data_IF_369974004978
#
_entry.id   IF_369974004978
#
_cell.length_a   1.000
_cell.length_b   1.000
_cell.length_c   1.000
_cell.angle_alpha   90.00
_cell.angle_beta   90.00
_cell.angle_gamma   90.00
#
_symmetry.space_group_name_H-M   'P 1'
#
loop_
_entity.id
_entity.type
_entity.pdbx_description
1 polymer ?
#
# COMPACT_ATOMS: atom_id res chain seq x y z
N UNK A 1 24.46 4.76 -8.14
CA UNK A 1 23.68 3.58 -7.55
C UNK A 1 23.46 3.50 -6.49
N UNK A 2 22.24 3.54 -5.73
CA UNK A 2 22.31 3.07 -4.75
C UNK A 2 22.45 1.83 -3.97
N UNK A 3 23.07 1.41 -3.04
CA UNK A 3 23.31 -0.20 -2.96
C UNK A 3 22.77 -0.46 -1.79
N UNK A 4 22.64 0.37 -0.67
CA UNK A 4 22.43 0.08 0.79
C UNK A 4 21.56 1.12 1.16
N UNK A 5 21.72 1.31 2.24
CA UNK A 5 20.96 1.96 3.68
C UNK A 5 22.17 3.31 3.62
N UNK A 6 23.38 3.49 3.58
CA UNK A 6 24.51 4.75 3.43
C UNK A 6 24.74 5.18 2.06
N UNK A 7 24.46 4.32 1.20
CA UNK A 7 24.65 5.64 -0.25
C UNK A 7 22.81 5.73 -0.16
N UNK A 8 21.63 5.64 0.61
CA UNK A 8 20.31 6.08 0.98
C UNK A 8 20.44 6.98 1.30
N UNK A 9 20.77 7.54 2.34
CA UNK A 9 21.37 8.21 3.51
C UNK A 9 22.03 9.73 2.45
N UNK A 10 23.36 8.71 2.07
CA UNK A 10 24.46 10.29 1.53
C UNK A 10 23.19 10.65 0.31
N UNK A 11 22.40 9.74 -0.55
CA UNK A 11 21.37 10.50 -1.71
C UNK A 11 20.23 11.26 -1.32
N UNK A 12 19.79 11.53 0.12
CA UNK A 12 19.12 11.58 0.82
C UNK A 12 19.06 13.28 0.97
N UNK A 13 20.55 13.30 1.66
CA UNK A 13 21.23 14.33 1.52
C UNK A 13 21.81 15.15 0.86
N UNK A 14 22.01 14.81 -0.58
CA UNK A 14 22.31 15.81 -1.64
C UNK A 14 21.00 16.40 -2.51
N UNK A 15 19.60 15.30 -2.67
CA UNK A 15 18.44 15.91 -2.58
C UNK A 15 17.84 16.91 -1.68
N UNK A 16 18.47 17.02 -0.63
CA UNK A 16 18.20 17.91 0.42
C UNK A 16 18.91 19.30 0.25
N UNK A 17 17.85 20.60 0.05
CA UNK A 17 18.67 22.09 -0.13
C UNK A 17 17.20 22.86 -0.85
N UNK A 18 18.09 23.88 -0.86
CA UNK A 18 16.84 24.80 -1.33
C UNK A 18 15.24 24.84 -0.87
N UNK A 19 15.06 24.66 -0.27
CA UNK A 19 13.37 24.45 -0.07
C UNK A 19 12.85 23.31 -0.30
N UNK A 20 13.85 22.30 -0.47
CA UNK A 20 13.55 21.13 -1.09
C UNK A 20 13.92 19.94 -0.43
N UNK A 21 13.25 18.66 -0.21
CA UNK A 21 13.83 18.13 0.69
C UNK A 21 14.11 16.23 -0.15
N UNK A 22 14.89 15.54 0.23
CA UNK A 22 14.45 14.08 -0.14
C UNK A 22 13.13 13.23 0.23
N UNK A 23 12.15 13.75 1.26
CA UNK A 23 11.45 12.96 1.73
C UNK A 23 9.94 13.91 2.04
N UNK A 24 9.23 13.68 2.32
CA UNK A 24 8.20 14.12 3.09
C UNK A 24 6.65 13.34 2.98
N UNK A 25 6.33 12.68 3.85
CA UNK A 25 5.20 11.90 4.06
C UNK A 25 4.45 12.49 5.40
N UNK A 26 2.98 11.99 5.15
CA UNK A 26 2.31 11.80 6.47
C UNK A 26 2.98 10.74 7.42
N UNK A 27 3.13 10.62 8.83
CA UNK A 27 3.95 9.76 9.32
C UNK A 27 5.02 9.28 9.13
N UNK A 28 5.87 9.86 8.08
CA UNK A 28 7.19 9.76 7.75
C UNK A 28 7.21 8.40 6.89
N UNK A 29 6.04 8.31 6.36
CA UNK A 29 5.97 7.05 5.59
C UNK A 29 6.92 5.84 5.58
N UNK A 30 6.70 4.89 6.29
CA UNK A 30 7.66 3.91 6.37
C UNK A 30 7.74 2.91 5.78
N UNK A 31 6.92 2.66 4.74
CA UNK A 31 6.51 1.81 3.62
C UNK A 31 8.09 1.09 2.95
N UNK A 32 8.48 2.24 2.64
CA UNK A 32 9.85 2.12 1.37
C UNK A 32 11.11 1.41 2.01
N UNK A 33 10.91 1.92 3.72
CA UNK A 33 11.92 1.56 4.66
C UNK A 33 11.35 0.33 5.48
N UNK A 34 10.27 -0.08 5.38
CA UNK A 34 10.02 -1.71 6.07
C UNK A 34 10.86 -2.39 4.26
N UNK A 35 10.19 -2.01 3.52
CA UNK A 35 11.19 -2.82 2.61
C UNK A 35 12.49 -2.57 2.16
N UNK A 36 13.13 -1.75 2.11
CA UNK A 36 14.41 -1.71 2.53
C UNK A 36 15.19 -2.69 3.67
N UNK A 37 14.52 -2.69 5.07
CA UNK A 37 14.96 -3.82 5.97
C UNK A 37 14.24 -4.79 6.07
N UNK A 38 13.72 -5.02 5.37
CA UNK A 38 13.00 -6.76 5.67
C UNK A 38 11.79 -6.77 6.41
N UNK A 39 11.60 -5.74 7.16
CA UNK A 39 9.96 -5.98 7.83
C UNK A 39 9.07 -7.00 7.53
N UNK A 40 9.20 -7.52 7.75
CA UNK A 40 7.75 -8.82 7.69
C UNK A 40 6.55 -7.99 7.07
N UNK A 41 5.56 -8.70 5.94
CA UNK A 41 4.55 -7.78 5.74
C UNK A 41 3.62 -8.12 7.37
N UNK A 42 3.02 -7.64 7.83
CA UNK A 42 2.28 -7.54 9.25
C UNK A 42 2.46 -8.45 10.11
N UNK A 43 2.60 -10.19 9.77
CA UNK A 43 2.97 -11.33 10.89
C UNK A 43 4.02 -12.29 9.96
N UNK A 44 4.44 -12.86 10.27
CA UNK A 44 5.64 -14.07 9.95
C UNK A 44 5.73 -14.90 11.08
N UNK A 45 5.93 -16.33 10.28
CA UNK A 45 6.17 -17.44 10.66
C UNK A 45 7.92 -17.44 11.07
N UNK A 46 7.98 -17.74 12.28
CA UNK A 46 9.54 -18.12 13.29
C UNK A 46 9.56 -19.47 13.83
N UNK A 47 10.03 -20.00 13.46
CA UNK A 47 9.88 -21.61 14.22
C UNK A 47 8.41 -22.05 14.82
N UNK A 48 7.88 -21.95 13.99
CA UNK A 48 6.11 -22.53 14.21
C UNK A 48 5.86 -21.44 14.94
N UNK A 49 6.41 -20.23 15.14
CA UNK A 49 4.77 -19.40 15.89
C UNK A 49 4.93 -17.92 15.23
N UNK A 50 3.82 -17.21 15.46
CA UNK A 50 3.87 -15.97 14.36
C UNK A 50 4.20 -14.88 15.07
N UNK A 51 5.26 -14.05 14.77
CA UNK A 51 5.62 -12.68 15.12
C UNK A 51 5.28 -11.22 14.44
N UNK A 52 4.56 -10.50 15.06
CA UNK A 52 4.76 -9.32 14.25
C UNK A 52 5.46 -8.29 14.06
N UNK A 53 5.30 -7.98 13.20
CA UNK A 53 6.16 -7.09 12.18
C UNK A 53 7.12 -5.98 13.32
N UNK A 54 6.33 -5.20 14.07
CA UNK A 54 6.84 -4.26 14.99
C UNK A 54 7.38 -5.30 16.41
N UNK A 55 7.69 -6.25 16.42
CA UNK A 55 8.50 -7.09 17.20
C UNK A 55 9.62 -7.34 16.79
N UNK A 56 9.94 -7.42 15.58
CA UNK A 56 11.37 -7.68 14.82
C UNK A 56 12.34 -6.92 15.39
N UNK A 57 13.91 -7.26 15.40
CA UNK A 57 14.81 -6.58 15.14
C UNK A 57 15.24 -5.72 13.67
N UNK A 58 14.72 -6.44 12.97
CA UNK A 58 14.20 -5.27 11.53
C UNK A 58 13.91 -3.94 11.79
N UNK A 59 12.39 -4.01 12.56
CA UNK A 59 11.81 -3.25 12.38
C UNK A 59 12.26 -1.63 13.32
N UNK A 60 13.01 -2.25 14.39
CA UNK A 60 13.68 -1.40 15.20
C UNK A 60 14.72 -1.19 14.60
N UNK A 61 15.45 -1.42 14.22
CA UNK A 61 16.59 -0.87 12.93
C UNK A 61 16.35 0.17 11.55
N UNK A 62 14.85 -0.47 10.90
CA UNK A 62 14.45 0.25 10.17
C UNK A 62 13.88 1.44 10.90
N UNK A 63 13.64 1.78 12.13
CA UNK A 63 13.10 3.08 12.85
C UNK A 63 13.93 3.51 13.38
N UNK A 64 15.18 3.48 13.85
CA UNK A 64 16.41 3.82 14.38
C UNK A 64 17.31 4.46 13.22
N UNK A 65 17.24 3.82 11.73
CA UNK A 65 17.72 4.67 10.27
C UNK A 65 16.43 5.31 10.07
N UNK A 66 15.19 5.38 9.59
CA UNK A 66 14.24 7.04 9.42
C UNK A 66 14.14 8.04 10.19
N UNK A 67 14.71 7.66 12.08
CA UNK A 67 15.29 8.38 12.62
C UNK A 67 16.78 9.09 12.27
N UNK A 68 17.52 8.65 11.77
CA UNK A 68 19.09 8.98 11.31
C UNK A 68 18.55 10.02 9.79
N UNK A 69 17.55 9.63 9.29
CA UNK A 69 17.66 10.45 8.26
C UNK A 69 17.12 11.65 8.29
N UNK A 70 15.67 11.69 9.26
CA UNK A 70 15.05 12.92 10.18
C UNK A 70 16.38 14.11 10.58
N UNK A 71 16.95 13.41 10.82
CA UNK A 71 17.92 13.79 12.37
C UNK A 71 18.94 14.67 11.42
N UNK A 72 19.31 13.79 10.40
CA UNK A 72 19.89 14.66 9.27
C UNK A 72 19.01 15.73 7.91
N UNK A 73 18.23 16.11 8.31
CA UNK A 73 17.39 17.29 7.57
C UNK A 73 16.58 17.07 6.68
N UNK A 74 16.64 15.59 6.13
CA UNK A 74 16.16 15.03 4.65
C UNK A 74 14.95 14.98 4.56
N UNK A 75 13.60 15.37 5.63
CA UNK A 75 12.48 15.24 5.66
C UNK A 75 11.96 16.75 5.42
N UNK A 76 10.99 16.81 4.78
CA UNK A 76 10.27 18.01 5.43
C UNK A 76 9.53 18.49 5.90
N UNK A 77 9.91 19.38 7.07
CA UNK A 77 9.76 19.97 8.57
C UNK A 77 8.50 19.74 8.29
N UNK A 78 8.10 19.22 9.48
CA UNK A 78 6.32 19.23 9.61
C UNK A 78 5.91 18.15 8.88
N UNK A 79 6.38 17.44 7.75
CA UNK A 79 6.01 16.56 6.82
C UNK A 79 5.06 15.58 8.05
N UNK A 80 5.61 14.98 8.90
CA UNK A 80 4.34 13.75 9.78
C UNK A 80 3.07 14.19 9.72
N UNK A 81 3.38 15.37 9.87
CA UNK A 81 1.65 16.35 10.51
C UNK A 81 0.58 16.30 9.23
N UNK A 82 1.77 15.89 8.01
CA UNK A 82 0.53 16.06 6.22
C UNK A 82 -0.63 15.66 6.24
N UNK A 83 -1.48 15.88 5.64
CA UNK A 83 -2.92 15.10 5.19
C UNK A 83 -1.99 14.40 3.80
N UNK A 84 -2.87 13.33 3.36
CA UNK A 84 -2.28 12.76 2.18
C UNK A 84 -2.31 13.97 0.86
N UNK A 85 -3.37 14.49 0.88
CA UNK A 85 -3.45 15.64 -0.45
C UNK A 85 -2.27 16.79 0.05
N UNK A 86 -1.94 16.90 1.01
CA UNK A 86 -0.56 17.68 1.44
C UNK A 86 0.77 16.97 0.49
N UNK A 87 1.09 15.56 1.25
CA UNK A 87 1.74 14.68 0.72
C UNK A 87 1.86 14.79 -1.03
N UNK A 88 0.77 14.62 -1.20
CA UNK A 88 0.86 14.52 -3.25
C UNK A 88 0.88 15.61 -3.49
N UNK A 89 0.71 16.63 -3.13
CA UNK A 89 1.10 18.29 -3.54
C UNK A 89 2.50 18.48 -3.26
N UNK A 90 2.83 18.43 -2.44
CA UNK A 90 4.40 18.37 -2.62
C UNK A 90 5.36 17.79 -3.31
N UNK A 91 4.79 16.84 -3.60
CA UNK A 91 5.63 15.52 -4.60
C UNK A 91 5.21 16.46 -6.03
N UNK A 92 4.19 16.79 -5.90
CA UNK A 92 3.51 17.15 -7.41
C UNK A 92 4.56 18.07 -8.17
N UNK A 93 4.53 19.09 -7.19
CA UNK A 93 5.33 20.33 -7.06
C UNK A 93 6.82 20.23 -7.06
N UNK A 94 7.38 18.74 -6.81
CA UNK A 94 8.67 18.61 -6.72
C UNK A 94 9.53 19.39 -5.05
N UNK A 95 8.94 19.91 -4.01
CA UNK A 95 9.35 19.85 -3.29
C UNK A 95 9.68 18.77 -2.30
N UNK A 96 9.41 17.70 -2.83
CA UNK A 96 10.18 16.86 -1.95
C UNK A 96 10.44 15.55 -3.16
N UNK A 97 11.22 14.54 -3.27
CA UNK A 97 11.46 13.90 -3.99
C UNK A 97 11.13 12.67 -4.22
N UNK A 98 11.02 11.62 -2.84
CA UNK A 98 9.91 10.58 -3.11
C UNK A 98 8.89 10.69 -1.73
N UNK A 99 7.90 9.92 -2.17
CA UNK A 99 6.94 9.57 -1.31
C UNK A 99 6.12 7.94 -1.44
N UNK A 100 6.01 8.28 -0.41
CA UNK A 100 4.60 6.51 -0.76
C UNK A 100 3.58 6.85 -1.13
N UNK A 101 2.48 6.12 -1.83
CA UNK A 101 1.32 6.37 -2.25
C UNK A 101 0.95 5.12 -3.28
N UNK A 102 1.84 3.92 -3.58
CA UNK A 102 1.21 2.59 -4.15
C UNK A 102 1.49 3.18 -5.41
N UNK A 103 1.49 2.15 -5.96
CA UNK A 103 1.81 1.92 -7.73
C UNK A 103 0.63 2.38 -8.59
N UNK A 104 -0.88 2.58 -8.06
CA UNK A 104 -1.56 2.65 -8.76
C UNK A 104 -2.20 4.31 -8.59
N UNK A 105 -1.07 4.88 -8.37
CA UNK A 105 -1.35 6.47 -7.94
C UNK A 105 -0.47 6.61 -8.71
N UNK A 106 0.80 6.16 -9.27
CA UNK A 106 1.56 6.74 -10.95
C UNK A 106 0.65 6.53 -11.98
N UNK A 107 -0.09 5.44 -12.50
CA UNK A 107 -0.89 5.43 -13.71
C UNK A 107 -1.94 5.49 -13.74
N UNK A 108 -2.69 5.75 -13.10
CA UNK A 108 -4.53 6.30 -13.06
C UNK A 108 -4.83 7.51 -13.99
N UNK A 109 -5.24 7.93 -14.55
CA UNK A 109 -6.22 9.03 -14.69
C UNK A 109 -5.76 10.26 -13.48
N UNK A 110 -5.23 11.49 -14.01
CA UNK A 110 -4.80 12.25 -13.27
C UNK A 110 -3.56 11.86 -11.78
N UNK A 111 -2.59 10.52 -12.31
CA UNK A 111 -1.58 10.12 -11.79
C UNK A 111 -0.40 10.79 -11.75
N UNK A 112 0.66 10.12 -11.18
CA UNK A 112 1.78 10.90 -10.76
C UNK A 112 2.28 11.32 -12.16
N UNK A 113 2.14 9.84 -13.11
CA UNK A 113 3.23 10.61 -14.55
C UNK A 113 3.16 11.59 -15.63
N UNK A 114 1.61 12.00 -15.03
CA UNK A 114 0.68 12.81 -15.93
C UNK A 114 0.98 14.56 -15.11
N UNK A 115 1.05 14.81 -13.75
CA UNK A 115 0.67 15.45 -12.94
C UNK A 115 1.78 16.34 -12.39
N UNK A 116 2.63 15.02 -12.52
CA UNK A 116 4.30 15.98 -12.17
C UNK A 116 4.75 16.61 -13.21
N UNK A 117 5.13 15.96 -14.87
CA UNK A 117 5.40 16.63 -15.84
C UNK A 117 4.22 17.90 -15.95
N UNK A 118 3.21 18.21 -15.84
CA UNK A 118 2.21 18.99 -16.36
C UNK A 118 2.71 20.36 -15.07
N UNK A 119 3.19 20.12 -13.93
CA UNK A 119 3.11 21.10 -13.00
C UNK A 119 4.55 21.70 -13.45
N UNK A 120 5.90 20.76 -13.66
CA UNK A 120 6.85 21.32 -14.14
C UNK A 120 7.64 20.35 -15.51
N UNK A 121 7.70 20.58 -16.76
CA UNK A 121 7.91 19.77 -17.95
C UNK A 121 9.26 19.06 -17.84
N UNK A 122 9.89 19.77 -16.71
CA UNK A 122 11.60 19.34 -16.28
C UNK A 122 11.77 18.22 -15.38
N UNK A 123 10.08 17.75 -14.51
CA UNK A 123 10.44 17.03 -13.80
C UNK A 123 9.80 15.14 -14.46
N UNK A 124 10.53 14.58 -14.10
CA UNK A 124 9.89 13.25 -13.86
C UNK A 124 9.97 12.47 -12.90
N UNK A 125 9.19 11.44 -12.80
CA UNK A 125 8.58 10.42 -11.97
C UNK A 125 9.00 8.80 -12.10
N UNK A 126 8.99 8.17 -11.46
CA UNK A 126 9.19 6.78 -11.81
C UNK A 126 8.84 6.07 -10.47
N UNK A 127 8.37 4.56 -10.84
CA UNK A 127 8.39 3.92 -9.83
C UNK A 127 9.98 3.64 -8.86
N UNK A 128 9.48 3.63 -7.37
CA UNK A 128 10.81 3.53 -6.93
C UNK A 128 11.50 1.56 -6.39
N UNK A 129 12.10 1.37 -7.18
CA UNK A 129 12.42 -0.32 -6.83
C UNK A 129 13.58 -0.17 -6.02
N UNK A 130 13.21 -1.17 -4.73
CA UNK A 130 14.40 -1.16 -3.06
C UNK A 130 15.30 -2.28 -3.46
N UNK A 131 15.97 -1.52 -2.94
CA UNK A 131 17.28 -2.70 -2.35
C UNK A 131 17.41 -2.84 -0.72
N UNK A 132 18.15 -4.12 -0.51
CA UNK A 132 18.39 -4.19 1.02
C UNK A 132 19.29 -3.02 1.68
N UNK A 133 19.05 -2.50 2.94
CA UNK A 133 19.52 -1.69 4.00
C UNK A 133 21.32 -2.68 3.86
N UNK A 134 21.70 -3.62 3.93
CA UNK A 134 22.79 -4.24 4.01
C UNK A 134 23.35 -4.72 2.64
N UNK A 135 22.88 -4.57 1.63
CA UNK A 135 23.02 -4.78 0.08
C UNK A 135 22.05 -6.36 -0.23
N UNK A 136 22.07 -6.22 -1.88
CA UNK A 136 20.99 -7.01 -2.74
C UNK A 136 19.70 -6.46 -2.61
N UNK A 137 19.10 -7.48 -2.35
CA UNK A 137 17.95 -7.32 -3.31
C UNK A 137 17.09 -7.24 -2.19
N UNK A 138 15.75 -6.17 -1.89
CA UNK A 138 14.91 -6.08 -0.96
C UNK A 138 13.40 -6.83 -0.81
N UNK A 139 12.77 -6.78 0.12
CA UNK A 139 11.53 -7.36 0.34
C UNK A 139 10.72 -6.31 -0.28
N UNK A 140 9.36 -6.72 -0.95
CA UNK A 140 8.17 -5.98 -1.08
C UNK A 140 7.38 -6.94 -0.08
N UNK A 141 6.16 -6.46 -0.02
CA UNK A 141 5.08 -6.92 0.54
C UNK A 141 4.11 -7.05 -0.53
N UNK A 142 3.52 -7.90 -0.63
CA UNK A 142 2.40 -8.95 -1.61
C UNK A 142 1.16 -8.05 -0.98
N UNK A 143 1.00 -6.52 -0.78
CA UNK A 143 0.09 -6.23 -0.27
C UNK A 143 -1.02 -5.76 -1.31
N UNK A 144 -2.48 -5.44 -0.68
CA UNK A 144 -3.69 -4.56 -1.90
C UNK A 144 -4.09 -6.03 -2.29
N UNK A 145 -3.38 -7.44 -2.37
CA UNK A 145 -4.39 -8.97 -3.05
C UNK A 145 -6.02 -9.12 -2.53
N UNK A 146 -5.93 -8.45 -1.62
CA UNK A 146 -7.13 -8.45 -1.06
C UNK A 146 -7.66 -6.67 -0.49
N UNK A 147 -8.55 -6.00 -0.82
CA UNK A 147 -8.83 -4.99 -0.66
C UNK A 147 -10.01 -5.07 0.48
N UNK A 148 -11.05 -5.62 0.58
CA UNK A 148 -11.66 -5.57 1.28
C UNK A 148 -12.60 -6.99 1.55
N UNK A 149 -12.96 -7.20 2.47
CA UNK A 149 -13.68 -8.08 2.54
C UNK A 149 -15.61 -7.87 2.36
N UNK A 150 -16.02 -8.50 1.73
CA UNK A 150 -17.76 -8.24 1.39
C UNK A 150 -18.27 -9.32 2.36
N UNK A 151 -19.05 -8.86 3.59
CA UNK A 151 -19.54 -9.71 4.27
C UNK A 151 -21.27 -9.90 3.88
N UNK A 152 -21.29 -11.10 3.55
CA UNK A 152 -22.90 -12.15 2.94
C UNK A 152 -23.94 -12.09 4.59
N UNK A 153 -24.88 -11.45 4.74
CA UNK A 153 -25.74 -11.84 6.16
C UNK A 153 -26.17 -13.41 6.00
N UNK A 154 -26.25 -14.34 6.45
CA UNK A 154 -26.59 -15.68 6.62
C UNK A 154 -28.44 -15.40 6.34
N UNK A 155 -29.12 -16.20 4.90
CA UNK A 155 -29.96 -16.21 4.90
C UNK A 155 -30.89 -17.16 3.84
N UNK A 156 -31.80 -17.38 3.28
CA UNK A 156 -32.10 -18.57 2.69
C UNK A 156 -31.25 -18.56 1.57
N UNK A 157 -31.07 -19.98 1.07
CA UNK A 157 -30.25 -20.28 0.02
C UNK A 157 -30.29 -19.29 -1.95
N UNK A 158 -31.94 -19.18 -1.61
CA UNK A 158 -32.14 -18.24 -2.84
C UNK A 158 -31.38 -17.10 -2.51
N UNK A 159 -31.66 -16.37 -1.37
CA UNK A 159 -30.94 -14.90 -0.82
C UNK A 159 -29.98 -15.60 -1.20
N UNK A 160 -29.05 -15.75 -0.66
CA UNK A 160 -27.07 -16.12 -1.24
C UNK A 160 -27.45 -16.16 -2.46
N UNK A 161 -28.05 -17.37 -3.23
CA UNK A 161 -27.47 -17.62 -5.01
C UNK A 161 -27.67 -15.96 -5.40
N UNK A 162 -28.95 -14.72 -4.96
CA UNK A 162 -29.16 -13.75 -5.86
C UNK A 162 -27.89 -12.60 -5.31
N UNK A 163 -27.86 -12.72 -4.21
CA UNK A 163 -26.46 -12.21 -3.77
C UNK A 163 -25.01 -12.36 -4.64
N UNK A 164 -24.66 -13.80 -4.48
CA UNK A 164 -23.27 -14.23 -5.44
C UNK A 164 -23.91 -13.84 -7.37
N UNK A 165 -25.22 -13.93 -7.66
CA UNK A 165 -25.27 -13.42 -8.89
C UNK A 165 -25.07 -12.05 -9.04
N UNK A 166 -24.97 -11.45 -8.70
CA UNK A 166 -24.76 -9.75 -8.58
C UNK A 166 -23.29 -9.78 -8.17
N UNK A 167 -23.05 -10.71 -7.23
CA UNK A 167 -21.29 -9.97 -6.95
C UNK A 167 -20.40 -10.96 -8.37
N UNK A 168 -21.11 -11.74 -9.28
CA UNK A 168 -20.18 -12.31 -10.41
C UNK A 168 -20.50 -11.09 -11.63
N UNK A 169 -21.52 -10.48 -11.57
CA UNK A 169 -21.55 -9.43 -12.16
C UNK A 169 -20.72 -8.25 -12.34
N UNK A 170 -21.08 -8.07 -10.92
CA UNK A 170 -19.41 -6.84 -10.38
C UNK A 170 -18.56 -7.47 -10.54
N UNK A 171 -17.84 -8.50 -10.60
CA UNK A 171 -16.77 -9.36 -10.58
C UNK A 171 -16.20 -9.76 -12.03
N UNK A 172 -17.08 -9.75 -13.05
CA UNK A 172 -16.99 -10.05 -14.44
C UNK A 172 -15.72 -9.59 -15.04
N UNK A 173 -15.18 -10.34 -15.91
CA UNK A 173 -13.23 -10.62 -15.92
C UNK A 173 -13.36 -9.58 -17.21
N UNK A 174 -12.11 -9.00 -17.21
CA UNK A 174 -11.26 -7.70 -17.90
C UNK A 174 -11.94 -8.45 -19.43
N UNK A 175 -12.33 -7.62 -20.62
CA UNK A 175 -13.14 -7.44 -21.68
C UNK A 175 -14.01 -8.22 -21.92
N UNK A 176 -15.23 -8.96 -20.83
CA UNK A 176 -16.50 -8.80 -20.66
C UNK A 176 -17.55 -7.41 -20.76
N UNK A 177 -18.65 -7.53 -21.43
CA UNK A 177 -19.46 -6.47 -21.57
C UNK A 177 -19.75 -5.63 -19.93
N UNK A 178 -19.55 -6.70 -19.26
CA UNK A 178 -19.77 -6.53 -17.87
C UNK A 178 -19.15 -5.39 -17.79
N UNK A 179 -17.65 -6.19 -17.25
CA UNK A 179 -16.47 -5.08 -16.97
C UNK A 179 -16.42 -4.13 -17.76
N UNK A 180 -16.68 -3.95 -18.83
CA UNK A 180 -16.97 -2.40 -19.70
C UNK A 180 -17.71 -1.65 -19.55
N UNK A 181 -19.42 -1.95 -18.90
CA UNK A 181 -19.71 -1.23 -18.57
C UNK A 181 -19.36 -0.58 -16.66
N UNK A 182 -18.52 -1.22 -15.91
CA UNK A 182 -18.34 -1.63 -14.79
C UNK A 182 -17.69 -0.53 -14.48
N UNK A 183 -16.68 -0.02 -15.38
CA UNK A 183 -15.06 0.46 -15.67
C UNK A 183 -15.70 1.60 -16.74
N UNK A 184 -16.11 1.73 -17.42
CA UNK A 184 -15.93 2.59 -18.44
C UNK A 184 -17.55 3.38 -18.45
N UNK A 185 -18.56 2.91 -18.08
CA UNK A 185 -19.51 3.41 -18.22
C UNK A 185 -20.37 2.74 -19.74
N UNK A 186 -21.87 3.73 -20.26
CA UNK A 186 -22.22 3.42 -21.19
C UNK A 186 -21.64 3.79 -22.73
N UNK A 187 -21.55 2.99 -24.08
CA UNK A 187 -20.87 4.05 -25.07
C UNK A 187 -21.96 4.26 -25.58
N UNK A 188 -20.97 5.33 -26.68
CA UNK A 188 -21.91 6.60 -26.71
C UNK A 188 -21.95 7.66 -25.47
N UNK A 189 -22.61 7.46 -24.56
CA UNK A 189 -22.54 8.88 -23.25
C UNK A 189 -20.96 9.18 -22.35
N UNK A 190 -20.61 7.94 -22.18
CA UNK A 190 -19.42 7.56 -21.25
C UNK A 190 -18.45 7.45 -22.06
N UNK A 191 -18.32 6.54 -23.04
CA UNK A 191 -17.20 6.62 -23.74
C UNK A 191 -17.04 6.06 -24.88
N UNK A 192 -16.63 6.09 -25.84
CA UNK A 192 -16.40 6.21 -27.50
C UNK A 192 -15.08 4.99 -27.93
N UNK A 193 -15.34 4.35 -29.02
CA UNK A 193 -14.07 3.38 -29.07
C UNK A 193 -13.23 3.87 -30.35
N UNK A 194 -11.88 3.79 -30.12
CA UNK A 194 -11.29 4.20 -31.21
C UNK A 194 -11.35 3.16 -32.34
N UNK A 195 -9.89 3.50 -33.02
CA UNK A 195 -10.63 2.57 -34.41
C UNK A 195 -9.35 1.73 -34.10
N UNK A 196 -8.89 1.21 -33.02
CA UNK A 196 -8.63 0.04 -32.26
C UNK A 196 -9.51 -0.69 -31.07
N UNK A 197 -10.21 -0.28 -31.40
CA UNK A 197 -11.45 -1.36 -30.16
C UNK A 197 -11.53 -0.48 -28.72
N UNK A 198 -10.44 0.45 -28.04
CA UNK A 198 -10.30 0.50 -26.91
C UNK A 198 -10.82 1.80 -26.33
N UNK A 199 -11.78 1.65 -25.44
CA UNK A 199 -12.89 2.38 -24.86
C UNK A 199 -12.23 3.81 -24.39
N UNK A 200 -12.22 5.04 -25.13
CA UNK A 200 -11.64 6.29 -24.72
C UNK A 200 -13.12 6.91 -23.75
N UNK A 201 -12.56 7.05 -22.74
CA UNK A 201 -13.69 8.21 -22.00
C UNK A 201 -13.93 9.55 -22.44
N UNK A 202 -15.63 9.81 -22.43
CA UNK A 202 -15.69 11.22 -22.30
C UNK A 202 -15.73 11.84 -21.21
N UNK A 203 -15.74 13.26 -21.19
CA UNK A 203 -16.17 14.12 -19.47
C UNK A 203 -17.11 14.07 -18.72
N UNK A 204 -18.35 12.84 -19.50
CA UNK A 204 -19.53 12.29 -18.45
C UNK A 204 -18.65 11.06 -17.96
N UNK A 205 -18.06 10.03 -18.26
CA UNK A 205 -17.27 8.90 -17.81
C UNK A 205 -17.26 9.48 -16.14
N UNK A 206 -16.39 10.03 -15.45
CA UNK A 206 -15.68 10.40 -14.41
C UNK A 206 -16.98 10.75 -13.21
N UNK A 207 -18.21 11.48 -13.42
CA UNK A 207 -19.19 11.17 -12.88
C UNK A 207 -20.08 9.99 -12.96
N UNK A 208 -20.13 9.64 -14.16
CA UNK A 208 -21.16 8.52 -14.14
C UNK A 208 -21.21 6.64 -13.86
N UNK A 209 -19.39 6.97 -13.59
CA UNK A 209 -18.51 5.72 -12.95
C UNK A 209 -17.94 6.19 -11.88
N UNK A 210 -18.41 6.69 -10.86
CA UNK A 210 -18.21 7.51 -9.79
C UNK A 210 -18.63 6.22 -8.27
N UNK A 211 -19.57 6.22 -8.85
CA UNK A 211 -20.22 4.79 -7.82
C UNK A 211 -19.56 3.88 -7.49
N UNK A 212 -19.22 3.40 -6.40
CA UNK A 212 -18.51 2.82 -5.83
C UNK A 212 -18.48 1.15 -5.81
N UNK A 213 -19.49 0.69 -7.16
CA UNK A 213 -19.49 -0.69 -6.80
C UNK A 213 -18.89 -1.46 -6.98
N UNK A 214 -17.13 -1.60 -7.38
CA UNK A 214 -16.33 -2.07 -7.15
C UNK A 214 -15.62 -2.51 -5.69
N UNK A 215 -15.82 -1.84 -4.65
CA UNK A 215 -16.65 -1.96 -3.48
C UNK A 215 -16.86 -3.34 -2.64
N UNK A 216 -18.09 -3.85 -3.54
CA UNK A 216 -19.18 -4.30 -3.04
C UNK A 216 -18.50 -6.34 -3.82
N UNK A 217 -17.72 -6.26 -5.16
CA UNK A 217 -17.15 -7.13 -5.23
C UNK A 217 -16.46 -6.59 -6.99
N UNK A 218 -15.62 -7.24 -7.01
CA UNK A 218 -14.33 -7.16 -8.22
C UNK A 218 -13.78 -8.63 -8.38
N UNK A 219 -13.21 -8.60 -9.58
CA UNK A 219 -12.39 -9.28 -10.58
C UNK A 219 -10.97 -8.65 -9.89
N UNK A 220 -9.71 -9.05 -10.37
CA UNK A 220 -8.49 -8.80 -10.19
C UNK A 220 -8.17 -7.49 -10.87
N UNK A 221 -7.22 -6.58 -10.72
CA UNK A 221 -7.37 -5.34 -11.60
C UNK A 221 -6.24 -5.99 -12.39
N UNK A 222 -6.63 -5.40 -13.56
CA UNK A 222 -6.12 -5.17 -14.98
C UNK A 222 -5.04 -4.08 -14.82
N UNK A 223 -3.75 -4.56 -15.44
CA UNK A 223 -2.91 -3.15 -15.89
C UNK A 223 -3.25 -3.12 -17.05
N UNK A 224 -4.29 -1.65 -17.24
CA UNK A 224 -4.45 -1.58 -19.10
C UNK A 224 -5.24 -0.20 -18.68
N UNK A 225 -4.44 0.62 -19.65
CA UNK A 225 -4.84 2.34 -19.77
C UNK A 225 -5.03 2.53 -21.35
N UNK A 226 -5.48 2.95 -21.93
CA UNK A 226 -5.97 3.22 -23.36
C UNK A 226 -5.08 4.78 -23.90
N UNK A 227 -5.66 5.57 -22.33
CA UNK A 227 -5.38 7.18 -22.69
C UNK A 227 -3.66 6.94 -22.52
N UNK A 228 -3.31 6.45 -21.48
CA UNK A 228 -1.67 6.39 -20.64
C UNK A 228 -0.85 4.87 -21.23
N UNK A 229 -0.77 4.27 -22.26
CA UNK A 229 0.00 3.06 -22.56
C UNK A 229 1.60 3.08 -22.16
N UNK A 230 2.17 4.63 -22.37
CA UNK A 230 3.34 4.28 -21.64
C UNK A 230 3.43 4.26 -19.97
N UNK A 231 2.69 4.80 -19.03
CA UNK A 231 2.53 4.25 -18.16
C UNK A 231 2.27 2.55 -17.71
N UNK A 232 1.39 2.25 -19.18
CA UNK A 232 1.05 0.92 -18.30
C UNK A 232 2.49 0.15 -18.27
N UNK A 233 3.05 0.30 -19.56
CA UNK A 233 4.41 -0.23 -19.84
C UNK A 233 5.56 -0.03 -18.66
N UNK A 234 5.62 1.72 -17.82
CA UNK A 234 6.61 1.20 -17.39
C UNK A 234 6.00 0.95 -15.31
N UNK A 235 4.88 0.72 -15.70
CA UNK A 235 4.05 -0.54 -14.32
C UNK A 235 4.09 -1.59 -14.45
N UNK A 236 4.14 -1.67 -15.71
CA UNK A 236 4.16 -3.50 -15.84
C UNK A 236 5.75 -3.92 -15.84
N UNK A 237 7.28 -3.18 -15.68
CA UNK A 237 7.99 -3.29 -15.79
C UNK A 237 8.77 -3.15 -14.36
N UNK A 238 7.95 -1.89 -13.22
CA UNK A 238 7.98 -2.30 -12.00
C UNK A 238 7.59 -3.25 -11.26
N UNK A 239 5.81 -3.90 -11.65
CA UNK A 239 5.48 -4.69 -11.19
C UNK A 239 6.66 -6.26 -11.18
N UNK A 240 7.19 -6.40 -12.96
CA UNK A 240 7.88 -7.54 -12.94
C UNK A 240 8.93 -7.10 -12.49
N UNK A 241 9.65 -6.38 -11.82
CA UNK A 241 10.85 -6.70 -10.94
C UNK A 241 10.39 -6.78 -8.93
N UNK A 242 9.38 -6.31 -8.84
CA UNK A 242 8.86 -6.18 -7.50
C UNK A 242 7.93 -7.53 -7.22
N UNK A 243 7.28 -8.08 -7.93
CA UNK A 243 6.18 -9.22 -7.76
C UNK A 243 7.06 -10.69 -7.30
N UNK A 244 8.64 -10.94 -7.97
CA UNK A 244 9.38 -11.49 -7.52
C UNK A 244 10.08 -11.77 -5.99
N UNK A 245 10.11 -10.16 -5.79
CA UNK A 245 10.40 -10.24 -4.47
C UNK A 245 9.38 -9.86 -3.32
N UNK A 246 8.19 -10.45 -3.77
CA UNK A 246 7.38 -10.58 -3.10
C UNK A 246 7.30 -11.22 -1.60
N UNK A 247 6.93 -11.01 -0.48
CA UNK A 247 6.27 -11.09 1.23
C UNK A 247 5.33 -11.81 0.81
N UNK A 248 4.28 -12.90 1.77
CA UNK A 248 3.12 -12.49 1.93
C UNK A 248 2.79 -12.73 3.39
N UNK A 249 1.32 -12.21 3.74
CA UNK A 249 1.18 -12.00 5.40
C UNK A 249 0.38 -13.54 5.90
N UNK A 250 1.37 -14.71 6.59
CA UNK A 250 0.31 -15.73 6.77
C UNK A 250 -0.88 -15.54 7.16
N UNK A 251 -1.10 -14.44 7.42
CA UNK A 251 -2.92 -14.32 8.56
C UNK A 251 -3.52 -13.65 7.33
N UNK A 252 -3.25 -13.04 5.78
CA UNK A 252 -4.15 -12.77 5.05
C UNK A 252 -5.12 -14.03 5.08
N UNK A 253 -6.86 -13.25 5.01
CA UNK A 253 -7.56 -14.05 4.55
C UNK A 253 -7.85 -14.73 6.22
N UNK A 254 -7.50 -14.41 7.21
CA UNK A 254 -7.70 -14.96 8.66
C UNK A 254 -8.86 -14.09 9.38
N UNK A 255 -9.53 -14.55 10.39
CA UNK A 255 -10.44 -13.53 10.93
C UNK A 255 -9.76 -13.78 12.54
N UNK A 256 -9.73 -12.23 13.31
CA UNK A 256 -9.37 -12.18 14.71
C UNK A 256 -10.35 -11.46 14.97
N UNK A 257 -11.57 -11.95 15.80
CA UNK A 257 -12.40 -10.96 16.40
C UNK A 257 -11.58 -9.96 17.29
N UNK A 258 -10.95 -9.98 18.02
CA UNK A 258 -10.08 -8.98 18.74
C UNK A 258 -9.37 -8.14 18.20
N UNK A 259 -8.57 -8.56 16.88
CA UNK A 259 -8.45 -7.11 16.02
C UNK A 259 -8.90 -6.83 14.87
N UNK A 260 -10.41 -7.16 15.08
CA UNK A 260 -11.15 -6.62 14.37
C UNK A 260 -12.22 -5.46 15.06
N UNK A 261 -12.28 -5.82 16.47
CA UNK A 261 -12.57 -4.97 17.17
C UNK A 261 -11.73 -3.64 18.02
N UNK A 262 -10.61 -4.02 18.58
CA UNK A 262 -9.81 -3.05 18.63
C UNK A 262 -8.33 -3.02 18.12
N UNK A 263 -7.89 -3.75 16.96
CA UNK A 263 -6.38 -3.89 16.53
C UNK A 263 -5.82 -2.18 16.53
N UNK A 264 -6.53 -1.80 15.42
CA UNK A 264 -6.52 0.03 15.49
C UNK A 264 -5.95 0.55 17.08
N UNK A 265 -7.24 0.79 17.68
CA UNK A 265 -7.23 1.44 19.05
C UNK A 265 -5.40 0.84 19.76
N UNK A 266 -5.06 -0.29 19.95
CA UNK A 266 -4.33 -0.67 20.77
C UNK A 266 -2.65 -0.39 19.36
N UNK A 267 -3.10 -0.52 18.43
CA UNK A 267 -1.42 0.44 17.78
C UNK A 267 -1.39 1.56 17.77
N UNK A 268 -1.96 2.28 18.32
CA UNK A 268 -2.20 3.67 17.87
C UNK A 268 -1.02 4.28 19.03
N UNK A 269 -1.12 3.49 20.02
CA UNK A 269 0.42 4.12 20.84
C UNK A 269 1.63 3.83 20.35
N UNK A 270 1.80 3.10 19.57
CA UNK A 270 2.72 2.13 19.22
C UNK A 270 3.35 3.04 18.08
N UNK A 271 2.29 3.68 16.76
CA UNK A 271 2.54 4.23 16.24
C UNK A 271 2.73 6.02 16.76
N UNK A 272 2.13 6.08 17.56
CA UNK A 272 2.83 7.61 17.93
C UNK A 272 3.84 7.67 18.77
N UNK A 273 4.40 6.51 19.42
CA UNK A 273 5.97 6.51 19.85
C UNK A 273 6.82 6.69 18.96
N UNK A 274 6.63 5.89 17.95
CA UNK A 274 7.43 5.64 16.41
C UNK A 274 7.50 7.16 15.74
N UNK A 275 6.56 7.53 15.84
CA UNK A 275 6.36 9.06 15.16
C UNK A 275 7.20 10.23 16.15
N UNK A 276 7.30 9.97 17.53
CA UNK A 276 7.73 10.83 18.22
C UNK A 276 9.49 10.76 18.47
N UNK A 277 9.74 9.53 18.27
CA UNK A 277 11.12 8.91 18.30
C UNK A 277 11.65 9.28 16.66
N UNK A 278 11.29 9.12 15.84
CA UNK A 278 11.35 9.73 14.59
C UNK A 278 11.76 11.51 14.61
N UNK A 279 10.87 11.66 15.19
CA UNK A 279 10.70 13.24 15.38
C UNK A 279 11.73 14.11 15.99
N UNK A 280 12.69 13.20 16.78
CA UNK A 280 13.69 13.37 18.38
C UNK A 280 12.97 13.96 19.50
N UNK A 281 11.88 13.51 19.80
CA UNK A 281 10.81 14.01 20.98
C UNK A 281 10.61 12.83 22.30
N UNK A 282 11.63 11.99 21.73
CA UNK A 282 11.11 10.63 22.71
C UNK A 282 12.31 9.41 22.37
N UNK A 283 12.45 8.31 22.79
CA UNK A 283 13.39 7.07 22.65
C UNK A 283 12.99 5.93 22.30
N UNK A 284 14.24 5.43 21.98
CA UNK A 284 13.12 4.07 21.57
C UNK A 284 13.36 2.94 22.42
N UNK A 285 13.60 2.92 24.06
CA UNK A 285 13.01 2.80 24.73
C UNK A 285 11.22 2.97 24.64
N UNK A 286 10.66 4.04 24.35
CA UNK A 286 9.91 4.16 24.53
C UNK A 286 8.57 3.39 23.55
N UNK A 287 9.29 3.18 22.24
CA UNK A 287 8.44 2.48 21.24
C UNK A 287 8.71 0.91 21.68
N UNK A 288 9.79 0.74 22.32
CA UNK A 288 9.91 -0.56 22.71
C UNK A 288 8.76 -0.95 23.73
N UNK A 289 8.68 -0.09 25.21
CA UNK A 289 7.52 -0.26 25.84
C UNK A 289 6.13 0.04 25.46
N UNK A 290 6.16 0.78 24.50
CA UNK A 290 4.70 0.69 23.72
C UNK A 290 4.64 -0.31 22.71
N UNK A 291 5.26 -1.60 22.19
CA UNK A 291 5.53 -2.87 21.50
C UNK A 291 4.74 -3.79 22.49
N UNK A 292 5.38 -3.38 23.96
CA UNK A 292 4.99 -4.39 25.18
C UNK A 292 3.86 -4.00 25.62
N UNK A 293 3.49 -3.05 25.33
CA UNK A 293 1.59 -2.41 26.14
C UNK A 293 1.04 -3.38 25.06
N UNK A 294 1.28 -3.27 23.41
CA UNK A 294 0.08 -3.57 22.51
C UNK A 294 0.14 -5.17 22.57
N UNK A 295 1.30 -5.96 22.78
CA UNK A 295 1.32 -7.51 23.42
C UNK A 295 -0.20 -7.44 24.38
N UNK A 296 0.24 -7.05 25.56
CA UNK A 296 -0.59 -6.94 26.73
C UNK A 296 -1.98 -6.51 26.38
N UNK A 297 -2.06 -5.47 25.93
CA UNK A 297 -3.69 -4.80 25.64
C UNK A 297 -4.40 -5.65 24.61
N UNK A 298 -3.92 -6.66 24.08
CA UNK A 298 -4.46 -7.28 23.04
C UNK A 298 -3.79 -8.18 21.79
N UNK A 299 -2.39 -7.59 21.50
CA UNK A 299 -1.92 -8.26 20.75
C UNK A 299 -1.30 -9.58 20.93
N UNK A 300 -1.68 -10.21 22.00
CA UNK A 300 -1.01 -11.83 22.07
C UNK A 300 -2.28 -12.31 22.41
N UNK A 301 -3.19 -11.97 22.58
CA UNK A 301 -4.76 -12.60 21.75
C UNK A 301 -5.16 -12.58 20.44
N UNK A 302 -4.88 -11.85 19.90
CA UNK A 302 -4.57 -11.48 18.11
C UNK A 302 -4.20 -12.59 17.80
N UNK A 303 -2.84 -13.01 17.86
CA UNK A 303 -1.59 -13.83 17.69
C UNK A 303 -2.23 -14.65 17.72
N UNK A 304 -3.15 -15.18 19.34
CA UNK A 304 -3.48 -16.60 19.46
C UNK A 304 -4.44 -17.17 18.38
N UNK A 305 -5.38 -16.25 18.38
CA UNK A 305 -6.60 -16.07 17.21
C UNK A 305 -5.97 -16.61 15.73
N UNK A 306 -5.20 -15.81 15.16
CA UNK A 306 -4.53 -16.23 14.24
C UNK A 306 -4.11 -17.60 14.03
N UNK A 307 -3.12 -18.01 15.04
CA UNK A 307 -2.49 -19.04 14.90
C UNK A 307 -3.87 -20.60 14.75
N UNK A 308 -4.43 -20.16 15.95
CA UNK A 308 -5.60 -21.14 16.05
C UNK A 308 -6.53 -21.19 14.80
N UNK A 309 -6.75 -20.16 13.97
CA UNK A 309 -7.12 -20.07 12.27
C UNK A 309 -6.09 -20.73 11.45
N UNK A 310 -4.83 -21.01 11.72
CA UNK A 310 -4.21 -21.14 10.17
C UNK A 310 -3.32 -22.55 11.30
N UNK A 311 -3.57 -23.38 12.38
CA UNK A 311 -3.88 -24.65 12.71
C UNK A 311 -5.29 -25.41 12.43
N UNK A 312 -5.86 -24.75 11.49
CA UNK A 312 -7.05 -25.88 11.20
C UNK A 312 -8.60 -25.74 12.28
N UNK A 313 -8.17 -25.03 13.34
CA UNK A 313 -9.18 -25.11 14.27
C UNK A 313 -10.35 -24.45 14.22
N UNK A 314 -10.48 -23.55 12.89
CA UNK A 314 -11.43 -22.74 12.54
C UNK A 314 -11.71 -22.85 11.16
N UNK A 315 -12.38 -24.16 10.71
CA UNK A 315 -12.69 -24.10 8.78
C UNK A 315 -13.02 -23.02 8.43
N UNK A 316 -12.17 -22.57 7.31
CA UNK A 316 -13.29 -21.80 5.91
C UNK A 316 -11.67 -22.23 5.10
N UNK A 317 -12.05 -22.29 3.96
CA UNK A 317 -11.47 -23.40 2.61
C UNK A 317 -10.39 -22.62 2.13
N UNK A 318 -9.24 -23.63 2.22
CA UNK A 318 -8.24 -23.37 1.26
C UNK A 318 -8.51 -22.75 0.05
N UNK A 319 -7.66 -21.88 -0.60
CA UNK A 319 -7.76 -21.68 -1.82
C UNK A 319 -6.67 -22.54 -2.25
N UNK A 320 -7.30 -23.72 -2.67
CA UNK A 320 -6.01 -24.92 -3.48
C UNK A 320 -6.56 -25.14 -5.04
N UNK A 321 -5.55 -24.93 -5.51
CA UNK A 321 -5.14 -25.32 -6.74
C UNK A 321 -5.68 -24.11 -7.86
#
# INVERSE_FOLDING_TARGET
TIKNADDYLSLAKQLTGANRWALGSTKFGLIPFEHIFHVPYNWTMKSGKLVKDIETPEYLEMVSFVQKLYAAGCFAPGSEGWTKSQMSNAFISGQVAQIYDGLPAFGKPGGYQQTVPAANPANKVAPFIPFSATGGKATVWLDNIDFAWTMVKKGSTDHIRQVLQVANFLAAPFGSEEYLLMNYGAEGTDYARDAKGNPIPTPAAALNTAVPWKYLAAGPNTLYSPQFPDAVKVLHDAYSKLVPLGVADPTLGLFSPTNAKQGLTIAKPVSDAVTNYIAGRGSLNDVKSAISTWKSAGGDAIRAEFQKALSGATASPSPSA
#
